data_IF_642522590404
#
_entry.id   IF_642522590404
#
_cell.length_a   1.000
_cell.length_b   1.000
_cell.length_c   1.000
_cell.angle_alpha   90.00
_cell.angle_beta   90.00
_cell.angle_gamma   90.00
#
_symmetry.space_group_name_H-M   'P 1'
#
loop_
_entity.id
_entity.type
_entity.pdbx_description
1 polymer ?
#
# COMPACT_ATOMS: atom_id res chain seq x y z
N UNK A 1 -10.17 -6.32 -14.86
CA UNK A 1 -10.19 -4.82 -14.51
C UNK A 1 -10.56 -4.23 -15.57
N UNK A 2 -11.77 -3.21 -15.86
CA UNK A 2 -12.15 -2.20 -16.76
C UNK A 2 -11.14 -1.45 -17.11
N UNK A 3 -11.25 -0.24 -18.21
CA UNK A 3 -10.26 0.90 -17.86
C UNK A 3 -10.65 1.98 -17.47
N UNK A 4 -11.55 2.25 -17.75
CA UNK A 4 -12.66 3.60 -16.35
C UNK A 4 -12.23 3.04 -15.22
N UNK A 5 -12.61 2.20 -14.72
CA UNK A 5 -12.15 1.63 -13.16
C UNK A 5 -10.93 1.51 -12.78
N UNK A 6 -9.58 1.36 -13.76
CA UNK A 6 -8.23 1.20 -13.40
C UNK A 6 -8.24 2.65 -13.59
N UNK A 7 -8.29 3.40 -14.34
CA UNK A 7 -7.98 4.89 -14.17
C UNK A 7 -9.07 5.57 -13.33
N UNK A 8 -10.42 5.24 -12.29
CA UNK A 8 -10.26 5.88 -11.42
C UNK A 8 -9.54 4.53 -10.19
N UNK A 9 -9.33 4.00 -9.65
CA UNK A 9 -8.20 3.09 -8.75
C UNK A 9 -7.25 4.46 -9.04
N UNK A 10 -6.82 4.45 -10.32
CA UNK A 10 -5.00 5.52 -10.00
C UNK A 10 -5.44 6.72 -9.63
N UNK A 11 -6.22 7.35 -9.85
CA UNK A 11 -7.06 8.69 -9.58
C UNK A 11 -6.78 8.72 -8.30
N UNK A 12 -7.16 7.77 -7.62
CA UNK A 12 -8.10 7.53 -5.92
C UNK A 12 -6.54 7.28 -4.80
N UNK A 13 -5.81 7.12 -5.87
CA UNK A 13 -4.35 6.43 -4.85
C UNK A 13 -3.11 7.58 -4.99
N UNK A 14 -2.27 8.11 -4.13
CA UNK A 14 -1.66 8.57 -3.52
C UNK A 14 -0.39 8.46 -2.95
N UNK A 15 0.57 8.20 -3.33
CA UNK A 15 1.97 8.14 -2.87
C UNK A 15 2.83 9.35 -1.94
N UNK A 16 3.36 8.49 -1.05
CA UNK A 16 4.37 9.90 -0.39
C UNK A 16 5.57 9.16 -0.06
N UNK A 17 6.52 9.73 -0.08
CA UNK A 17 8.08 8.95 0.18
C UNK A 17 8.32 9.41 1.72
N UNK A 18 8.55 8.77 2.59
CA UNK A 18 8.59 8.96 4.03
C UNK A 18 9.65 9.08 4.75
N UNK A 19 10.38 9.34 3.77
CA UNK A 19 11.92 10.09 4.59
C UNK A 19 13.02 8.65 5.48
N UNK A 20 12.02 7.81 6.03
CA UNK A 20 12.26 6.49 6.97
C UNK A 20 13.17 5.86 5.72
N UNK A 21 14.57 5.23 5.65
CA UNK A 21 15.34 4.28 4.90
C UNK A 21 15.81 3.52 6.13
N UNK A 22 15.43 1.74 5.89
CA UNK A 22 15.58 0.80 6.82
C UNK A 22 15.97 -0.29 5.94
N UNK A 23 16.91 -1.12 5.99
CA UNK A 23 17.13 -2.21 4.92
C UNK A 23 16.29 -3.32 5.50
N UNK A 24 15.48 -4.07 3.73
CA UNK A 24 14.48 -4.83 4.15
C UNK A 24 15.17 -6.25 4.87
N UNK A 25 16.18 -6.68 4.77
CA UNK A 25 17.26 -7.67 5.66
C UNK A 25 16.51 -7.86 7.21
N UNK A 26 17.07 -6.75 7.17
CA UNK A 26 16.56 -6.72 8.97
C UNK A 26 15.54 -6.51 9.59
N UNK A 27 14.65 -6.06 8.51
CA UNK A 27 12.75 -6.16 8.93
C UNK A 27 11.96 -7.52 8.55
N UNK A 28 13.01 -8.26 7.87
CA UNK A 28 12.58 -9.44 7.05
C UNK A 28 13.45 -10.58 8.55
N UNK A 29 14.51 -10.57 9.13
CA UNK A 29 15.28 -11.06 10.34
C UNK A 29 14.20 -11.40 11.35
N UNK A 30 13.90 -9.98 11.64
CA UNK A 30 12.76 -10.01 12.85
C UNK A 30 11.24 -10.28 12.55
N UNK A 31 10.60 -10.64 11.18
CA UNK A 31 9.71 -11.43 10.89
C UNK A 31 9.90 -12.98 10.81
N UNK A 32 11.00 -13.20 10.54
CA UNK A 32 10.95 -14.47 10.15
C UNK A 32 10.96 -15.48 11.46
N UNK A 33 11.54 -15.12 13.15
CA UNK A 33 12.13 -15.46 13.80
C UNK A 33 10.85 -15.99 14.45
N UNK A 34 9.62 -15.80 14.26
CA UNK A 34 7.94 -16.13 14.80
C UNK A 34 7.02 -16.29 14.01
N UNK A 35 7.67 -16.87 12.46
CA UNK A 35 6.48 -17.07 11.31
C UNK A 35 5.25 -18.47 11.75
N UNK A 36 5.42 -19.09 12.62
CA UNK A 36 4.28 -20.20 13.18
C UNK A 36 3.37 -19.40 13.87
N UNK A 37 3.75 -18.43 14.52
CA UNK A 37 3.03 -17.56 15.59
C UNK A 37 1.94 -16.57 14.20
N UNK A 38 2.65 -16.28 13.36
CA UNK A 38 2.05 -15.54 12.18
C UNK A 38 0.91 -16.03 11.16
N UNK A 39 0.80 -17.14 11.15
CA UNK A 39 0.28 -18.00 10.03
C UNK A 39 -1.42 -17.75 9.81
N UNK A 40 -1.74 -17.66 11.12
CA UNK A 40 -3.53 -16.85 11.38
C UNK A 40 -3.32 -15.84 10.29
N UNK A 41 -2.74 -14.64 10.45
CA UNK A 41 -2.67 -13.17 10.18
C UNK A 41 -2.37 -13.85 8.61
N UNK A 42 -1.39 -14.42 8.38
CA UNK A 42 -0.83 -14.30 7.06
C UNK A 42 -2.22 -15.17 6.32
N UNK A 43 -2.97 -16.15 6.59
CA UNK A 43 -3.95 -16.77 5.96
C UNK A 43 -5.33 -15.90 5.54
N UNK A 44 -5.44 -15.24 6.86
CA UNK A 44 -6.38 -13.55 6.73
C UNK A 44 -6.05 -12.55 5.64
N UNK A 45 -4.62 -12.34 5.43
CA UNK A 45 -4.03 -11.30 4.27
C UNK A 45 -4.61 -12.32 3.10
N UNK A 46 -4.01 -13.31 2.96
CA UNK A 46 -4.63 -14.14 1.57
C UNK A 46 -5.63 -14.32 1.01
N UNK A 47 -7.05 -14.38 2.34
CA UNK A 47 -8.21 -14.29 1.78
C UNK A 47 -8.53 -13.20 1.63
N UNK A 48 -8.28 -11.89 1.85
CA UNK A 48 -8.48 -10.63 1.53
C UNK A 48 -7.68 -10.59 -0.08
N UNK A 49 -7.39 -11.06 -0.77
CA UNK A 49 -6.90 -11.14 -2.31
C UNK A 49 -8.00 -11.81 -3.01
N UNK A 50 -8.26 -12.43 -2.86
CA UNK A 50 -9.80 -12.81 -3.23
C UNK A 50 -10.70 -11.69 -3.34
N UNK A 51 -11.17 -11.07 -2.22
CA UNK A 51 -12.13 -9.61 -1.97
C UNK A 51 -11.71 -8.88 -2.77
N UNK A 52 -10.24 -8.41 -2.91
CA UNK A 52 -9.44 -7.19 -3.78
C UNK A 52 -9.75 -8.04 -5.06
N UNK A 53 -9.68 -8.39 -5.48
CA UNK A 53 -10.15 -9.05 -6.98
C UNK A 53 -11.49 -8.59 -7.81
N UNK A 54 -12.02 -9.42 -6.47
CA UNK A 54 -14.01 -8.76 -6.99
C UNK A 54 -14.02 -7.42 -6.86
N UNK A 55 -13.46 -6.99 -5.99
CA UNK A 55 -13.99 -5.28 -5.82
C UNK A 55 -13.18 -4.77 -6.96
N UNK A 56 -11.77 -4.76 -7.62
CA UNK A 56 -11.13 -4.61 -9.10
C UNK A 56 -11.69 -4.86 -9.83
N UNK A 57 -12.68 -6.16 -10.34
CA UNK A 57 -12.55 -6.28 -11.19
C UNK A 57 -14.87 -6.57 -11.56
N UNK A 58 -15.20 -6.10 -10.77
CA UNK A 58 -16.89 -6.34 -10.70
C UNK A 58 -17.38 -4.65 -10.56
N UNK A 59 -17.25 -3.99 -11.48
CA UNK A 59 -17.91 -2.54 -11.83
C UNK A 59 -19.50 -2.53 -10.94
N UNK A 60 -20.35 -3.43 -10.41
CA UNK A 60 -21.51 -2.68 -9.30
C UNK A 60 -20.51 -2.73 -8.28
N UNK A 61 -19.37 -2.84 -7.52
CA UNK A 61 -18.81 -2.73 -6.46
C UNK A 61 -18.46 -1.58 -6.16
N UNK A 62 -18.60 -0.86 -5.09
CA UNK A 62 -18.22 0.32 -5.06
C UNK A 62 -16.34 0.36 -4.57
N UNK A 63 -15.82 1.72 -5.86
CA UNK A 63 -14.60 1.32 -5.51
C UNK A 63 -13.53 1.43 -4.08
N UNK A 64 -14.19 2.10 -3.63
CA UNK A 64 -14.12 2.99 -2.20
C UNK A 64 -14.03 1.38 -0.86
N UNK A 65 -14.58 0.64 -1.04
CA UNK A 65 -14.12 -0.91 -0.50
C UNK A 65 -12.55 -0.92 -1.09
N UNK A 66 -12.15 -0.82 -2.10
CA UNK A 66 -10.47 -1.03 -1.73
C UNK A 66 -9.41 0.06 -0.31
N UNK A 67 -10.31 0.61 -0.55
CA UNK A 67 -9.48 1.78 0.24
C UNK A 67 -9.67 1.26 1.98
N UNK A 68 -10.75 0.33 1.95
CA UNK A 68 -11.14 -0.27 3.17
C UNK A 68 -10.32 -1.50 3.66
N UNK A 69 -10.14 -1.85 2.41
CA UNK A 69 -9.57 -3.12 2.19
C UNK A 69 -8.05 -2.89 2.45
N UNK A 70 -7.66 -1.87 2.03
CA UNK A 70 -6.15 -1.55 2.30
C UNK A 70 -5.49 -1.08 3.86
N UNK A 71 -6.68 -0.64 4.36
CA UNK A 71 -5.92 -0.37 5.69
C UNK A 71 -6.31 -1.69 6.54
N UNK A 72 -7.27 -2.29 6.69
CA UNK A 72 -7.69 -3.67 7.08
C UNK A 72 -6.16 -4.43 6.70
N UNK A 73 -5.92 -4.53 5.33
CA UNK A 73 -4.61 -5.17 5.24
C UNK A 73 -3.60 -4.63 6.09
N UNK A 74 -3.14 -3.65 6.02
CA UNK A 74 -2.06 -2.85 6.59
C UNK A 74 -2.44 -3.41 8.32
N UNK A 75 -3.42 -3.17 8.95
CA UNK A 75 -3.58 -3.40 10.49
C UNK A 75 -3.21 -4.84 10.31
N UNK A 76 -3.62 -6.04 9.83
CA UNK A 76 -3.17 -7.38 9.67
C UNK A 76 -1.75 -7.37 9.57
N UNK A 77 -0.93 -6.73 8.55
CA UNK A 77 0.70 -6.43 8.65
C UNK A 77 1.51 -6.02 9.16
N UNK A 78 0.56 -4.95 10.49
CA UNK A 78 1.01 -4.62 11.45
C UNK A 78 1.39 -5.56 12.20
N UNK A 79 0.42 -6.61 12.82
CA UNK A 79 0.52 -7.62 13.53
C UNK A 79 1.37 -8.35 13.51
N UNK A 80 1.92 -8.72 12.43
CA UNK A 80 3.22 -9.61 11.83
C UNK A 80 4.46 -9.33 12.25
N UNK A 81 4.53 -8.29 12.93
CA UNK A 81 6.15 -7.60 13.29
C UNK A 81 6.20 -6.47 14.09
N UNK A 82 6.78 -6.07 14.94
CA UNK A 82 6.77 -5.14 15.42
C UNK A 82 7.97 -4.09 14.68
N UNK A 83 8.83 -4.62 13.71
CA UNK A 83 9.66 -3.82 12.72
C UNK A 83 8.77 -3.28 11.43
N UNK A 84 7.50 -3.93 11.32
CA UNK A 84 6.86 -3.93 10.16
C UNK A 84 5.94 -2.00 10.19
N UNK A 85 6.12 -1.25 11.45
CA UNK A 85 5.68 -0.18 11.67
C UNK A 85 6.67 0.42 12.89
N UNK A 86 6.72 2.03 13.14
CA UNK A 86 6.99 2.42 13.64
C UNK A 86 6.24 3.29 14.90
N UNK A 87 6.35 4.19 15.32
CA UNK A 87 5.44 5.42 16.24
C UNK A 87 5.98 6.51 14.99
N UNK A 88 6.37 6.79 14.51
CA UNK A 88 6.42 8.19 13.31
C UNK A 88 5.94 7.29 12.40
N UNK A 89 6.04 6.21 12.03
CA UNK A 89 5.11 5.66 10.63
C UNK A 89 3.57 5.63 10.87
N UNK A 90 3.25 5.26 11.92
CA UNK A 90 1.83 5.19 12.60
C UNK A 90 0.88 7.08 12.76
N UNK A 91 2.10 7.59 12.81
CA UNK A 91 2.03 8.95 13.11
C UNK A 91 1.64 9.40 11.78
N UNK A 92 2.13 9.64 10.34
CA UNK A 92 2.03 9.90 8.79
C UNK A 92 0.81 8.80 8.62
N UNK A 93 0.40 7.73 9.29
CA UNK A 93 0.01 6.78 8.82
C UNK A 93 -1.99 7.47 9.22
N UNK A 94 -1.76 7.85 10.45
CA UNK A 94 -2.74 8.75 11.49
C UNK A 94 -3.57 9.87 10.80
N UNK A 95 -2.40 10.96 10.62
CA UNK A 95 -2.71 11.70 9.79
C UNK A 95 -3.05 12.26 8.44
N UNK A 96 -2.80 10.69 7.55
CA UNK A 96 -3.53 10.81 6.21
C UNK A 96 -4.96 10.30 6.09
N UNK A 97 -4.96 9.16 7.41
CA UNK A 97 -6.65 8.72 7.61
C UNK A 97 -7.38 10.18 8.60
N UNK A 98 -6.95 10.93 9.05
CA UNK A 98 -7.22 11.97 9.45
C UNK A 98 -7.75 13.19 8.37
N UNK A 99 -7.10 13.14 7.02
CA UNK A 99 -7.02 13.83 6.19
C UNK A 99 -8.16 13.84 5.30
N UNK A 100 -9.06 12.41 5.68
CA UNK A 100 -9.75 12.12 4.88
C UNK A 100 -9.48 10.81 3.91
N UNK A 101 -8.46 9.70 4.00
CA UNK A 101 -8.41 8.90 3.50
C UNK A 101 -8.71 7.56 3.88
N UNK A 102 -9.42 6.66 2.79
CA UNK A 102 -10.40 5.92 3.29
C UNK A 102 -8.99 4.29 4.25
N UNK A 103 -8.00 4.41 3.51
CA UNK A 103 -7.06 3.23 4.00
C UNK A 103 -5.71 3.66 3.47
N UNK A 104 -4.40 2.97 3.49
CA UNK A 104 -3.46 3.05 2.92
C UNK A 104 -2.51 1.72 3.43
N UNK A 105 -1.43 2.13 3.17
CA UNK A 105 -0.27 0.92 3.70
C UNK A 105 0.98 1.29 3.06
N UNK A 106 1.76 1.19 4.12
CA UNK A 106 3.62 0.88 3.46
C UNK A 106 4.10 -0.13 2.17
N UNK A 107 4.44 0.36 1.50
CA UNK A 107 4.86 -0.34 0.45
C UNK A 107 6.40 -0.96 0.58
N UNK A 108 6.23 -2.53 0.54
CA UNK A 108 7.66 -3.25 0.56
C UNK A 108 7.74 -3.85 2.16
N UNK A 109 8.93 -4.03 2.58
CA UNK A 109 9.25 -5.05 3.49
C UNK A 109 8.78 -4.36 4.93
N UNK A 110 8.31 -3.14 5.39
CA UNK A 110 7.88 -1.88 6.13
C UNK A 110 9.20 -1.34 7.05
N UNK A 111 9.02 -0.80 7.95
CA UNK A 111 10.45 0.53 8.65
C UNK A 111 10.42 1.48 7.81
N UNK A 112 10.08 1.63 6.54
CA UNK A 112 10.21 2.99 5.85
C UNK A 112 9.96 2.75 4.23
N UNK A 113 10.11 3.72 3.55
CA UNK A 113 10.20 3.89 2.36
C UNK A 113 8.90 5.01 1.80
N UNK A 114 7.74 4.04 0.78
CA UNK A 114 6.02 4.86 0.40
C UNK A 114 5.35 4.11 0.81
N UNK A 115 4.36 5.45 1.27
CA UNK A 115 3.44 5.13 1.90
C UNK A 115 2.04 5.38 1.15
N UNK A 116 1.64 4.48 0.70
CA UNK A 116 0.29 4.49 -0.18
C UNK A 116 -1.40 4.94 0.29
N UNK A 117 -1.87 5.82 -0.28
CA UNK A 117 -2.98 5.82 0.77
C UNK A 117 -4.07 6.00 -0.70
N UNK A 118 -5.14 4.89 -0.32
CA UNK A 118 -6.57 5.64 -0.69
C UNK A 118 -7.40 6.94 -0.28
N UNK A 119 -7.62 7.66 -1.33
CA UNK A 119 -8.83 8.92 -1.54
C UNK A 119 -9.74 9.35 -2.06
N UNK A 120 -10.54 9.34 -1.81
CA UNK A 120 -11.92 9.93 -2.56
C UNK A 120 -11.59 11.57 -3.17
N UNK A 121 -12.21 11.76 -4.62
CA UNK A 121 -11.48 12.67 -5.24
C UNK A 121 -11.54 13.92 -4.22
N UNK A 122 -12.64 14.12 -3.50
CA UNK A 122 -13.22 16.09 -2.76
C UNK A 122 -12.15 15.72 -1.61
N UNK A 123 -11.22 14.77 -0.94
CA UNK A 123 -10.70 15.03 0.01
C UNK A 123 -9.46 14.95 -0.43
N UNK A 124 -8.65 14.70 -2.06
CA UNK A 124 -7.42 14.51 -2.58
C UNK A 124 -6.71 15.49 -1.59
N UNK A 125 -7.45 17.31 -1.93
CA UNK A 125 -6.46 18.35 -1.73
C UNK A 125 -6.43 18.59 -0.41
N UNK A 126 -7.12 18.01 0.49
CA UNK A 126 -6.63 17.79 1.72
C UNK A 126 -6.04 17.65 2.69
N UNK A 127 -5.70 16.21 1.77
CA UNK A 127 -4.57 14.62 1.78
C UNK A 127 -3.24 15.31 1.57
N UNK A 128 -3.43 16.08 0.39
CA UNK A 128 -1.62 16.96 -0.06
C UNK A 128 -1.90 17.29 0.98
N UNK A 129 -2.46 18.72 1.12
CA UNK A 129 -2.15 19.69 2.53
C UNK A 129 -1.38 19.44 3.88
N UNK A 130 -2.28 18.14 4.47
CA UNK A 130 -1.82 17.86 5.29
C UNK A 130 -0.39 16.88 5.26
N UNK A 131 -0.48 16.26 4.28
CA UNK A 131 1.07 15.44 3.94
C UNK A 131 1.94 16.43 3.10
N UNK A 132 1.54 17.57 3.35
CA UNK A 132 2.97 18.92 2.25
C UNK A 132 4.49 18.77 2.72
N UNK A 133 4.61 18.31 4.07
CA UNK A 133 6.30 17.85 4.46
C UNK A 133 6.59 16.85 3.91
N UNK A 134 6.09 15.90 2.85
CA UNK A 134 6.39 14.90 2.52
C UNK A 134 6.58 14.54 0.65
N UNK A 135 7.27 14.04 0.41
CA UNK A 135 7.64 14.18 -1.36
C UNK A 135 6.62 13.27 -1.34
N UNK A 136 5.62 13.80 -2.28
CA UNK A 136 4.77 13.50 -3.11
C UNK A 136 5.31 12.43 -4.39
N UNK A 137 4.94 11.35 -4.57
CA UNK A 137 5.34 10.82 -5.63
C UNK A 137 4.46 10.47 -6.70
N UNK A 138 4.31 11.14 -7.68
CA UNK A 138 3.37 10.82 -8.87
C UNK A 138 3.64 9.33 -9.60
N UNK A 139 2.31 8.44 -9.48
CA UNK A 139 2.84 7.38 -10.60
C UNK A 139 1.46 6.73 -11.33
N UNK A 140 1.95 6.23 -12.19
CA UNK A 140 0.51 5.71 -13.22
C UNK A 140 1.17 3.96 -13.11
N UNK A 141 0.00 3.41 -13.29
CA UNK A 141 -0.35 1.55 -13.31
C UNK A 141 0.26 1.31 -15.12
N UNK A 142 1.33 0.37 -15.07
CA UNK A 142 1.76 -0.11 -16.04
C UNK A 142 1.07 -1.03 -17.08
N UNK A 143 0.91 -1.38 -17.85
CA UNK A 143 0.17 -2.36 -18.62
C UNK A 143 0.87 -3.28 -18.82
N UNK A 144 2.50 -3.58 -19.22
CA UNK A 144 3.14 -4.48 -19.49
C UNK A 144 3.88 -4.86 -18.47
N UNK A 145 3.89 -6.97 -17.93
CA UNK A 145 4.44 -6.96 -16.67
C UNK A 145 5.76 -6.65 -17.03
N UNK A 146 7.05 -7.98 -16.30
CA UNK A 146 8.27 -7.85 -16.99
C UNK A 146 8.99 -7.94 -18.02
N UNK A 147 9.54 -7.52 -18.49
CA UNK A 147 10.04 -7.51 -20.17
C UNK A 147 11.32 -7.60 -19.97
N UNK A 148 12.07 -7.69 -20.96
CA UNK A 148 13.34 -7.11 -21.06
C UNK A 148 14.38 -6.32 -21.72
N UNK A 149 14.32 -5.24 -21.35
CA UNK A 149 14.75 -3.87 -21.60
C UNK A 149 16.25 -3.93 -22.32
N UNK A 150 16.73 -4.96 -21.97
CA UNK A 150 18.73 -5.20 -23.33
C UNK A 150 18.72 -6.95 -22.81
N UNK A 151 19.15 -7.40 -23.59
CA UNK A 151 20.32 -8.59 -23.62
C UNK A 151 21.54 -8.66 -24.71
N UNK A 152 22.46 -9.18 -24.10
CA UNK A 152 23.85 -9.35 -24.81
C UNK A 152 23.85 -10.99 -24.69
N UNK A 153 24.02 -11.09 -26.17
CA UNK A 153 25.02 -12.78 -26.00
C UNK A 153 25.83 -12.95 -25.60
N UNK A 154 26.66 -13.78 -24.78
CA UNK A 154 27.81 -14.23 -24.52
C UNK A 154 28.21 -15.07 -25.77
N UNK A 155 29.20 -14.50 -26.29
CA UNK A 155 30.06 -15.54 -27.38
C UNK A 155 30.91 -16.62 -26.62
#
# INVERSE_FOLDING_TARGET
MRPKRKKALNDNLVMYFTGFTRFSSEVQKVNERSADDKVKQHLQMLALVDKAERILTDDTTDLDEFGYLLDHTWQLKKQTGSAVSTGDLDALYDRGIKAGALGGKLLGAGGGGFLVFYVQPEYKAQLKEAMSDLLYIPFRFENSGTRVIYYEEEE
#
